data_IF_678843107408
#
_entry.id   IF_678843107408
#
_cell.length_a   1.000
_cell.length_b   1.000
_cell.length_c   1.000
_cell.angle_alpha   90.00
_cell.angle_beta   90.00
_cell.angle_gamma   90.00
#
_symmetry.space_group_name_H-M   'P 1'
#
loop_
_entity.id
_entity.type
_entity.pdbx_description
1 polymer ?
#
# COMPACT_ATOMS: atom_id res chain seq x y z
N UNK A 1 10.31 22.60 2.46
CA UNK A 1 10.83 21.75 3.05
C UNK A 1 10.15 20.23 2.63
N UNK A 2 11.29 18.97 2.46
CA UNK A 2 11.34 17.95 2.20
C UNK A 2 9.59 17.22 2.86
N UNK A 3 8.94 16.50 1.76
CA UNK A 3 7.51 15.92 2.36
C UNK A 3 8.12 14.85 3.34
N UNK A 4 6.87 14.61 4.15
CA UNK A 4 7.23 13.27 5.44
C UNK A 4 6.37 11.90 5.02
N UNK A 5 6.70 11.06 4.21
CA UNK A 5 6.29 9.88 3.71
C UNK A 5 5.93 9.20 4.87
N UNK A 6 4.71 7.96 4.74
CA UNK A 6 4.86 6.53 5.33
C UNK A 6 4.64 6.02 4.47
N UNK A 7 4.64 4.32 4.52
CA UNK A 7 4.46 3.54 3.73
C UNK A 7 3.77 2.53 4.67
N UNK A 8 2.22 2.65 4.52
CA UNK A 8 1.57 1.64 6.19
C UNK A 8 1.34 0.56 4.67
N UNK A 9 1.60 -0.65 5.56
CA UNK A 9 0.85 -2.02 5.25
C UNK A 9 0.53 -2.82 6.26
N UNK A 10 -0.30 -3.78 5.42
CA UNK A 10 -0.72 -5.19 6.30
C UNK A 10 0.10 -6.38 5.35
N UNK A 11 0.79 -7.23 5.73
CA UNK A 11 1.22 -8.47 5.03
C UNK A 11 1.17 -9.62 6.13
N UNK A 12 -0.02 -10.83 5.50
CA UNK A 12 0.12 -11.59 6.12
C UNK A 12 1.58 -12.82 5.88
N UNK A 13 1.58 -12.85 4.32
CA UNK A 13 2.58 -13.70 3.74
C UNK A 13 3.60 -13.51 2.97
N UNK A 14 3.98 -11.61 3.36
CA UNK A 14 5.41 -11.27 3.16
C UNK A 14 5.40 -10.62 1.99
N UNK A 15 4.46 -10.74 0.94
CA UNK A 15 4.14 -10.53 -0.77
C UNK A 15 4.09 -9.05 -0.67
N UNK A 16 3.26 -8.46 0.42
CA UNK A 16 3.18 -6.71 0.42
C UNK A 16 4.25 -6.05 1.35
N UNK A 17 4.81 -6.65 2.05
CA UNK A 17 5.80 -6.43 2.65
C UNK A 17 7.28 -5.96 1.32
N UNK A 18 7.62 -7.19 0.22
CA UNK A 18 8.60 -7.30 -0.97
C UNK A 18 7.57 -5.83 -1.68
N UNK A 19 6.62 -5.45 -1.76
CA UNK A 19 6.33 -4.09 -2.43
C UNK A 19 6.65 -3.06 -1.76
N UNK A 20 6.71 -2.95 -0.55
CA UNK A 20 6.54 -2.27 0.31
C UNK A 20 7.77 -1.90 0.20
N UNK A 21 9.06 -2.74 0.19
CA UNK A 21 10.22 -2.39 0.33
C UNK A 21 10.56 -1.99 -1.25
N UNK A 22 10.12 -2.35 -2.43
CA UNK A 22 10.08 -1.89 -3.57
C UNK A 22 9.63 -0.22 -3.49
N UNK A 23 8.51 0.11 -3.52
CA UNK A 23 8.00 1.18 -3.02
C UNK A 23 8.61 2.28 -2.32
N UNK A 24 9.48 1.91 -1.11
CA UNK A 24 10.47 2.41 -0.34
C UNK A 24 11.92 2.62 -1.25
N UNK A 25 12.30 1.85 -1.96
CA UNK A 25 13.33 2.26 -3.12
C UNK A 25 13.10 2.84 -3.95
N UNK A 26 12.04 2.84 -4.24
CA UNK A 26 11.74 4.32 -5.42
C UNK A 26 11.73 5.71 -4.64
N UNK A 27 10.85 6.06 -3.47
CA UNK A 27 11.01 7.09 -2.76
C UNK A 27 12.57 7.44 -2.63
N UNK A 28 13.63 6.58 -2.27
CA UNK A 28 14.85 6.89 -2.19
C UNK A 28 15.89 7.27 -3.07
N UNK A 29 15.31 6.87 -4.42
CA UNK A 29 15.46 6.85 -5.85
C UNK A 29 15.27 8.31 -6.05
N UNK A 30 14.00 8.87 -5.81
CA UNK A 30 13.47 10.26 -5.67
C UNK A 30 14.15 11.21 -4.77
N UNK A 31 15.55 10.74 -4.30
CA UNK A 31 15.92 11.74 -3.06
C UNK A 31 14.77 12.23 -1.60
N UNK A 32 14.26 11.29 -1.57
CA UNK A 32 13.48 11.63 -0.53
C UNK A 32 13.25 10.25 0.53
N UNK A 33 12.78 10.33 1.27
CA UNK A 33 12.76 8.91 2.13
C UNK A 33 11.76 8.78 3.13
N UNK A 34 11.20 7.58 3.38
CA UNK A 34 9.79 7.28 4.06
C UNK A 34 9.82 5.95 5.24
N UNK A 35 9.02 6.33 6.17
CA UNK A 35 8.98 5.13 7.40
C UNK A 35 8.23 4.31 7.16
N UNK A 36 8.76 2.53 6.75
CA UNK A 36 7.71 1.80 7.08
C UNK A 36 6.71 1.14 8.44
N UNK A 37 5.71 1.73 8.02
CA UNK A 37 4.58 0.68 9.41
C UNK A 37 4.01 -0.30 9.01
N UNK A 38 4.00 -0.99 9.63
CA UNK A 38 2.77 -2.20 9.60
C UNK A 38 1.30 -2.54 10.63
N UNK A 39 0.14 -2.34 9.86
CA UNK A 39 -0.64 -2.54 10.57
C UNK A 39 -1.06 -3.51 11.82
N UNK A 40 -1.40 -3.28 12.60
CA UNK A 40 -1.51 -4.29 13.57
C UNK A 40 -2.48 -5.55 13.21
N UNK A 41 -2.15 -6.51 13.47
CA UNK A 41 -2.72 -8.07 13.50
C UNK A 41 -3.86 -7.84 14.27
N UNK A 42 -4.59 -8.92 13.80
CA UNK A 42 -6.06 -9.18 14.37
C UNK A 42 -6.19 -10.53 14.72
N UNK A 43 -5.64 -11.21 14.33
CA UNK A 43 -6.19 -12.32 14.11
C UNK A 43 -5.25 -13.16 15.63
N UNK A 44 -5.46 -14.32 16.74
CA UNK A 44 -4.56 -14.83 17.36
C UNK A 44 -3.77 -15.83 17.19
N UNK A 45 -2.85 -15.74 17.34
CA UNK A 45 -1.42 -17.03 17.51
C UNK A 45 -1.32 -18.10 16.98
N UNK A 46 -2.56 -18.62 17.48
CA UNK A 46 -3.28 -19.94 17.38
C UNK A 46 -3.84 -20.00 15.68
N UNK A 47 -4.48 -19.31 15.29
CA UNK A 47 -5.26 -19.12 13.99
C UNK A 47 -3.90 -18.51 12.99
N UNK A 48 -2.95 -18.01 13.69
CA UNK A 48 -1.88 -17.45 11.85
C UNK A 48 -1.01 -18.62 12.19
N UNK A 49 -0.96 -19.71 13.07
CA UNK A 49 -0.26 -20.39 13.46
C UNK A 49 -0.31 -21.67 12.11
N UNK A 50 -2.03 -21.93 12.37
CA UNK A 50 -2.87 -22.95 11.62
C UNK A 50 -2.99 -22.43 10.18
N UNK A 51 -2.61 -21.00 9.83
CA UNK A 51 -2.35 -20.76 8.68
C UNK A 51 -1.28 -20.45 7.79
N UNK A 52 0.17 -21.21 8.89
CA UNK A 52 1.33 -21.07 8.25
C UNK A 52 2.09 -19.69 7.91
N UNK A 53 1.07 -18.69 8.58
CA UNK A 53 1.37 -17.27 8.53
C UNK A 53 2.95 -17.10 8.93
N UNK A 54 3.55 -16.26 8.40
CA UNK A 54 5.11 -16.47 8.78
C UNK A 54 5.15 -15.26 9.88
N UNK A 55 6.71 -15.48 10.62
CA UNK A 55 6.55 -14.18 11.61
C UNK A 55 6.56 -13.39 11.15
N UNK A 56 6.16 -12.12 11.44
CA UNK A 56 6.04 -10.45 11.26
C UNK A 56 7.65 -9.90 11.48
N UNK A 57 7.88 -9.00 10.29
CA UNK A 57 9.33 -8.32 10.67
C UNK A 57 9.59 -7.58 12.34
N UNK A 58 10.43 -7.84 12.95
CA UNK A 58 10.50 -7.07 14.44
C UNK A 58 11.35 -5.65 14.02
N UNK A 59 11.70 -5.55 12.80
CA UNK A 59 12.47 -4.42 12.18
C UNK A 59 11.42 -2.62 12.27
N UNK A 60 10.13 -3.46 11.78
CA UNK A 60 9.07 -2.91 11.22
C UNK A 60 7.95 -2.29 12.39
N UNK A 61 7.93 -1.05 12.87
CA UNK A 61 6.68 -0.61 14.04
C UNK A 61 5.66 -0.23 13.31
N UNK A 62 4.92 -1.17 14.78
CA UNK A 62 3.30 -1.59 14.66
C UNK A 62 2.96 -0.25 14.57
N UNK A 63 1.77 0.34 13.96
CA UNK A 63 0.98 1.04 13.71
C UNK A 63 -0.43 1.05 14.31
N UNK A 64 -0.56 1.00 15.61
CA UNK A 64 -1.99 0.72 16.29
C UNK A 64 -2.79 2.06 16.20
N UNK A 65 -2.23 3.51 16.29
CA UNK A 65 -3.14 4.27 16.40
C UNK A 65 -3.26 5.22 14.73
N UNK A 66 -4.16 5.32 14.54
CA UNK A 66 -4.58 6.22 13.33
C UNK A 66 -3.93 7.85 13.02
N UNK A 67 -3.98 8.55 14.57
CA UNK A 67 -3.50 9.67 14.86
C UNK A 67 -1.93 9.82 14.24
N UNK A 68 -1.39 8.37 14.34
CA UNK A 68 0.33 8.47 14.06
C UNK A 68 0.47 9.43 12.29
N UNK A 69 -0.57 9.14 11.59
CA UNK A 69 -0.57 9.85 10.03
C UNK A 69 -0.61 10.99 10.11
N UNK A 70 -0.98 11.48 11.52
CA UNK A 70 -1.28 13.11 11.27
C UNK A 70 0.32 13.78 10.99
N UNK A 71 1.04 13.39 11.16
CA UNK A 71 2.84 13.87 11.21
C UNK A 71 3.04 13.48 9.38
N UNK A 72 2.57 12.44 8.70
CA UNK A 72 3.37 12.71 7.17
C UNK A 72 2.45 13.25 6.55
N UNK A 73 3.04 13.85 5.35
CA UNK A 73 2.20 14.65 3.90
C UNK A 73 1.62 13.55 3.10
N UNK A 74 1.97 12.64 3.03
CA UNK A 74 1.83 10.97 1.94
C UNK A 74 1.82 10.03 2.43
N UNK A 75 0.68 9.18 2.46
CA UNK A 75 0.95 7.65 2.66
C UNK A 75 1.10 6.56 1.36
N UNK A 76 1.37 5.54 1.28
CA UNK A 76 1.41 4.49 0.57
C UNK A 76 0.49 3.92 1.23
N UNK A 77 -0.05 3.04 1.00
CA UNK A 77 -1.15 2.05 1.19
C UNK A 77 -0.87 0.81 0.84
N UNK A 78 -0.35 -0.34 1.42
CA UNK A 78 0.16 -1.85 0.95
C UNK A 78 -1.07 -2.63 1.47
N UNK A 79 -2.12 -3.00 0.31
CA UNK A 79 -2.99 -4.15 1.12
C UNK A 79 -3.16 -5.35 0.49
N UNK A 80 -3.58 -6.48 1.43
CA UNK A 80 -3.68 -7.58 0.62
C UNK A 80 -4.57 -7.61 0.23
N UNK A 81 -5.76 -8.02 -0.75
CA UNK A 81 -7.09 -8.12 -1.18
C UNK A 81 -7.26 -9.20 0.06
N UNK A 82 -9.03 -8.86 0.37
CA UNK A 82 -9.70 -9.84 0.31
C UNK A 82 -11.44 -9.58 0.13
N UNK A 83 -11.37 -10.28 -0.68
CA UNK A 83 -12.59 -10.60 -1.89
C UNK A 83 -12.78 -9.13 -2.79
N UNK A 84 -11.90 -8.06 -2.90
CA UNK A 84 -12.14 -6.71 -3.49
C UNK A 84 -11.86 -5.93 -2.50
N UNK A 85 -11.32 -6.01 -1.39
CA UNK A 85 -11.40 -5.16 -0.42
C UNK A 85 -10.53 -5.22 0.66
N UNK A 86 -10.48 -4.64 1.72
CA UNK A 86 -9.59 -4.33 2.97
C UNK A 86 -9.44 -5.87 3.09
N UNK A 87 -8.65 -6.13 3.97
CA UNK A 87 -8.36 -7.50 5.07
C UNK A 87 -9.03 -6.57 6.50
N UNK A 88 -9.41 -7.28 7.17
CA UNK A 88 -9.97 -7.00 8.60
C UNK A 88 -9.37 -6.43 9.45
N UNK A 89 -7.83 -6.44 9.53
CA UNK A 89 -6.97 -5.67 9.78
C UNK A 89 -6.80 -4.15 9.65
N UNK A 90 -6.47 -3.51 8.31
CA UNK A 90 -6.94 -2.60 7.52
C UNK A 90 -8.05 -1.93 8.19
N UNK A 91 -9.37 -2.51 7.67
CA UNK A 91 -10.52 -1.94 8.61
C UNK A 91 -10.91 -1.25 9.67
N UNK A 92 -10.12 -2.26 10.56
CA UNK A 92 -10.48 -2.47 12.59
C UNK A 92 -9.20 -0.79 12.51
N UNK A 93 -7.87 -0.78 11.55
CA UNK A 93 -7.30 0.66 11.92
C UNK A 93 -8.06 1.98 11.44
N UNK A 94 -8.97 1.56 10.23
CA UNK A 94 -9.30 2.78 9.67
C UNK A 94 -11.04 3.16 10.88
N UNK A 95 -11.44 1.83 11.44
CA UNK A 95 -12.50 2.41 11.90
C UNK A 95 -12.23 2.93 13.43
N UNK A 96 -10.94 2.98 13.64
CA UNK A 96 -10.40 3.75 14.84
C UNK A 96 -10.03 5.30 14.47
N UNK A 97 -10.18 5.52 13.82
CA UNK A 97 -9.96 7.08 13.23
C UNK A 97 -11.34 8.06 12.95
N UNK A 98 -12.20 7.90 13.61
CA UNK A 98 -13.33 8.74 13.88
C UNK A 98 -13.34 10.06 14.25
N UNK A 99 -12.44 10.33 15.16
CA UNK A 99 -11.84 11.13 15.89
C UNK A 99 -10.91 12.13 14.60
N UNK A 100 -10.24 11.76 13.46
CA UNK A 100 -9.24 12.28 12.76
C UNK A 100 -10.23 12.80 11.44
N UNK A 101 -11.34 12.19 11.21
CA UNK A 101 -12.36 12.45 10.27
C UNK A 101 -13.22 13.15 10.77
N UNK A 102 -13.62 13.63 11.91
CA UNK A 102 -14.30 14.94 12.69
C UNK A 102 -13.50 15.70 12.69
N UNK A 103 -12.57 16.22 12.96
CA UNK A 103 -11.42 17.14 12.81
C UNK A 103 -11.05 17.22 11.92
N UNK A 104 -10.88 16.61 10.68
CA UNK A 104 -10.48 16.93 8.99
C UNK A 104 -8.84 16.75 9.44
N UNK A 105 -8.26 15.84 9.90
CA UNK A 105 -6.89 15.62 10.51
C UNK A 105 -6.15 15.58 9.14
N UNK A 106 -6.60 14.93 8.07
CA UNK A 106 -6.12 13.98 7.09
C UNK A 106 -6.62 15.00 6.08
N UNK A 107 -7.26 15.92 5.88
CA UNK A 107 -7.62 16.70 4.96
C UNK A 107 -6.51 17.37 3.92
N UNK A 108 -5.93 16.86 2.82
CA UNK A 108 -5.08 17.42 1.79
C UNK A 108 -3.73 16.52 2.06
N UNK A 109 -3.57 15.71 2.81
CA UNK A 109 -2.54 15.01 2.77
C UNK A 109 -2.51 14.39 1.70
N UNK A 110 -1.63 13.35 1.15
CA UNK A 110 -1.59 12.29 0.02
C UNK A 110 -1.77 11.34 0.24
N UNK A 111 -2.09 10.63 -0.97
CA UNK A 111 -2.54 8.82 -0.54
C UNK A 111 -2.18 8.00 -1.80
N UNK A 112 -1.44 7.30 -1.89
CA UNK A 112 -1.35 6.34 -3.48
C UNK A 112 -1.97 5.01 -2.16
N UNK A 113 -2.18 3.75 -3.18
CA UNK A 113 -2.40 2.54 -3.19
C UNK A 113 -1.50 1.52 -3.74
N UNK A 114 -1.08 0.25 -3.16
CA UNK A 114 -0.49 -1.13 -4.10
C UNK A 114 -1.05 -2.35 -3.11
N UNK A 115 -1.75 -3.22 -4.16
CA UNK A 115 -2.03 -4.11 -3.99
C UNK A 115 -1.56 -5.38 -4.05
N UNK A 116 -2.02 -6.55 -3.43
CA UNK A 116 -1.78 -8.24 -3.61
C UNK A 116 -3.16 -9.04 -3.39
N UNK A 117 -3.38 -9.53 -4.57
CA UNK A 117 -4.00 -10.85 -4.66
C UNK A 117 -3.57 -12.39 -4.87
N UNK A 118 -4.79 -13.32 -4.98
CA UNK A 118 -4.19 -14.21 -5.35
C UNK A 118 -4.52 -14.77 -6.71
N UNK A 119 -5.48 -13.83 -7.64
CA UNK A 119 -5.61 -14.43 -8.57
C UNK A 119 -5.81 -13.38 -10.03
N UNK A 120 -5.36 -13.42 -10.69
CA UNK A 120 -5.97 -12.61 -11.95
C UNK A 120 -7.61 -11.89 -11.92
N UNK A 121 -7.70 -10.94 -12.16
CA UNK A 121 -9.08 -10.73 -12.09
C UNK A 121 -9.62 -11.05 -10.26
N UNK A 122 -8.90 -11.06 -9.73
CA UNK A 122 -8.96 -11.18 -8.04
C UNK A 122 -9.31 -9.91 -7.30
N UNK A 123 -9.60 -8.90 -7.39
CA UNK A 123 -9.73 -7.83 -7.02
C UNK A 123 -8.37 -6.50 -7.07
N UNK A 124 -7.66 -6.40 -8.18
CA UNK A 124 -6.24 -5.91 -8.13
C UNK A 124 -6.91 -4.25 -8.00
N UNK A 125 -7.90 -4.01 -9.00
CA UNK A 125 -8.67 -2.98 -9.24
C UNK A 125 -9.86 -2.85 -8.20
N UNK A 126 -10.31 -3.78 -7.84
CA UNK A 126 -11.89 -2.97 -7.07
C UNK A 126 -11.19 -2.99 -5.58
N UNK A 127 -9.92 -3.46 -4.90
CA UNK A 127 -9.37 -3.74 -3.31
C UNK A 127 -8.80 -1.99 -3.37
N UNK A 128 -8.34 -1.40 -4.84
CA UNK A 128 -8.42 0.39 -4.65
C UNK A 128 -9.29 1.16 -5.00
N UNK A 129 -10.40 0.50 -5.52
CA UNK A 129 -11.52 1.75 -5.59
C UNK A 129 -12.23 1.47 -4.72
N UNK A 130 -12.07 0.35 -3.12
CA UNK A 130 -13.09 0.40 -2.36
C UNK A 130 -12.60 1.20 -1.26
N UNK A 131 -10.97 0.98 -1.74
CA UNK A 131 -10.22 1.98 -0.63
C UNK A 131 -10.62 3.94 -0.58
N UNK A 132 -10.95 4.06 -1.92
CA UNK A 132 -11.25 5.48 -1.85
C UNK A 132 -12.33 5.50 -0.90
N UNK A 133 -13.40 5.49 -0.38
CA UNK A 133 -14.32 5.74 -0.26
C UNK A 133 -13.74 5.84 1.20
N UNK A 134 -13.03 5.30 2.22
CA UNK A 134 -12.09 5.97 3.13
C UNK A 134 -11.20 7.29 2.91
N UNK A 135 -10.23 7.33 1.75
CA UNK A 135 -9.23 8.39 1.64
C UNK A 135 -10.25 9.54 1.04
N UNK A 136 -11.71 9.70 0.44
CA UNK A 136 -12.39 10.78 0.08
C UNK A 136 -12.94 11.21 1.39
N UNK A 137 -13.41 10.41 2.54
CA UNK A 137 -14.00 10.68 3.50
C UNK A 137 -13.17 11.33 4.30
N UNK A 138 -12.17 11.13 4.36
CA UNK A 138 -10.80 11.35 5.62
C UNK A 138 -9.82 13.05 4.50
N UNK A 139 -10.40 13.29 3.36
CA UNK A 139 -10.29 14.48 2.44
C UNK A 139 -8.94 14.06 1.99
N UNK A 140 -8.20 13.50 1.66
CA UNK A 140 -6.84 13.02 1.27
C UNK A 140 -7.33 13.32 0.00
N UNK A 141 -6.02 13.79 -1.04
CA UNK A 141 -5.43 13.58 -2.78
C UNK A 141 -5.15 11.93 -3.06
N UNK A 142 -5.59 11.99 -3.03
CA UNK A 142 -5.67 10.33 -4.08
C UNK A 142 -4.32 10.29 -5.39
N UNK A 143 -3.21 9.97 -5.55
CA UNK A 143 -2.38 10.17 -6.53
C UNK A 143 -2.00 8.53 -6.54
N UNK A 144 -2.80 8.53 -8.32
CA UNK A 144 -2.86 7.03 -8.82
C UNK A 144 -1.07 7.02 -9.55
N UNK A 145 -1.14 6.14 -10.00
CA UNK A 145 0.00 5.07 -10.49
C UNK A 145 0.19 6.00 -11.59
N UNK A 146 -0.82 5.76 -12.58
CA UNK A 146 -1.35 5.66 -13.92
C UNK A 146 -0.37 5.18 -15.03
N UNK A 147 -0.20 5.23 -15.94
CA UNK A 147 0.48 4.82 -17.07
C UNK A 147 1.61 5.30 -17.47
N UNK A 148 1.86 6.47 -17.00
CA UNK A 148 2.98 7.58 -17.80
C UNK A 148 4.29 6.74 -17.22
N UNK A 149 4.30 6.28 -16.38
CA UNK A 149 5.91 5.86 -16.06
C UNK A 149 6.55 4.59 -15.62
N UNK A 150 4.96 3.96 -15.97
CA UNK A 150 5.07 2.09 -15.82
C UNK A 150 4.43 1.83 -17.60
N UNK A 151 4.33 2.30 -18.82
CA UNK A 151 3.55 2.10 -20.02
C UNK A 151 4.33 0.80 -20.30
N UNK A 152 5.08 0.21 -20.52
CA UNK A 152 5.93 -1.00 -21.11
C UNK A 152 4.91 -1.99 -20.00
N UNK A 153 5.00 -1.43 -18.80
CA UNK A 153 5.01 -2.92 -17.54
C UNK A 153 3.76 -3.15 -17.62
N UNK A 154 2.70 -2.57 -17.18
CA UNK A 154 1.54 -2.42 -17.19
C UNK A 154 0.64 -3.05 -18.71
N UNK A 155 1.43 -2.42 -20.19
CA UNK A 155 0.63 -2.98 -21.21
C UNK A 155 1.52 -4.19 -21.76
N UNK A 156 2.23 -5.01 -20.72
CA UNK A 156 2.77 -6.37 -21.07
C UNK A 156 2.02 -7.44 -20.94
N UNK A 157 2.08 -7.68 -22.20
CA UNK A 157 0.75 -9.11 -22.93
C UNK A 157 2.04 -10.62 -22.45
N UNK A 158 3.05 -10.36 -22.42
CA UNK A 158 3.82 -12.07 -22.52
C UNK A 158 4.27 -12.79 -20.92
N UNK A 159 3.94 -12.05 -20.25
CA UNK A 159 3.56 -12.45 -18.44
C UNK A 159 2.56 -11.88 -17.38
N UNK A 160 2.10 -12.84 -17.06
CA UNK A 160 1.16 -13.10 -15.72
C UNK A 160 1.58 -11.73 -14.79
N UNK A 161 0.75 -10.83 -14.89
CA UNK A 161 1.81 -9.71 -14.08
C UNK A 161 0.37 -8.66 -13.38
N UNK A 162 0.72 -8.37 -11.98
CA UNK A 162 0.12 -7.97 -11.08
C UNK A 162 -0.05 -6.02 -11.30
N UNK A 163 -0.59 -5.13 -11.15
CA UNK A 163 -0.99 -3.52 -11.62
C UNK A 163 -2.02 -3.56 -11.97
N UNK A 164 -2.20 -1.89 -11.88
CA UNK A 164 -2.77 -1.35 -13.15
C UNK A 164 -2.73 0.46 -12.67
N UNK A 165 -3.56 1.35 -13.42
CA UNK A 165 -3.46 2.57 -13.13
C UNK A 165 -3.85 3.36 -11.85
N UNK A 166 -4.25 2.32 -11.44
CA UNK A 166 -5.12 2.56 -9.56
C UNK A 166 -3.62 2.77 -8.79
N UNK A 167 -2.74 1.71 -8.82
CA UNK A 167 -1.47 1.39 -8.00
C UNK A 167 -0.87 -0.18 -8.57
N UNK A 168 0.66 -0.08 -8.03
CA UNK A 168 1.10 -0.98 -8.30
C UNK A 168 0.22 -2.53 -7.93
N UNK A 169 0.86 -4.01 -7.99
CA UNK A 169 0.21 -4.54 -7.38
C UNK A 169 1.30 -6.16 -7.58
N UNK A 170 0.76 -7.39 -7.03
CA UNK A 170 1.45 -8.66 -7.10
C UNK A 170 0.84 -9.48 -6.91
N UNK A 171 0.83 -10.79 -7.74
CA UNK A 171 -0.11 -11.88 -7.66
C UNK A 171 0.29 -13.20 -6.85
N UNK A 172 -0.13 -13.44 -5.79
CA UNK A 172 0.49 -14.50 -4.77
C UNK A 172 0.21 -15.78 -5.31
N UNK A 173 -0.53 -16.14 -5.83
CA UNK A 173 -1.13 -17.33 -6.65
C UNK A 173 -1.98 -17.75 -5.57
N UNK A 174 -3.12 -19.01 -5.81
CA UNK A 174 -4.02 -19.66 -5.12
C UNK A 174 -3.58 -20.04 -3.65
N UNK A 175 -2.36 -20.55 -3.72
CA UNK A 175 -1.49 -21.16 -2.37
C UNK A 175 -0.77 -20.23 -1.57
N UNK A 176 -0.52 -19.20 -2.06
CA UNK A 176 0.29 -18.08 -1.70
C UNK A 176 1.60 -18.31 -2.00
N UNK A 177 2.54 -19.14 -3.20
CA UNK A 177 3.66 -19.27 -3.55
C UNK A 177 3.92 -18.66 -4.40
N UNK A 178 3.60 -17.78 -5.47
CA UNK A 178 3.89 -16.78 -6.58
C UNK A 178 4.50 -15.53 -5.55
N UNK A 179 6.35 -15.73 -5.77
CA UNK A 179 6.04 -14.02 -5.53
C UNK A 179 6.06 -13.10 -6.04
N UNK A 180 6.33 -11.69 -5.83
CA UNK A 180 6.48 -10.69 -6.34
C UNK A 180 7.50 -10.59 -7.71
N UNK A 181 6.95 -10.91 -8.86
CA UNK A 181 8.10 -10.76 -10.14
C UNK A 181 8.88 -9.58 -10.24
N UNK A 182 10.16 -9.16 -11.03
CA UNK A 182 10.56 -8.44 -11.78
C UNK A 182 10.00 -7.47 -11.97
N UNK A 183 9.17 -7.38 -13.29
CA UNK A 183 8.27 -6.62 -13.23
C UNK A 183 7.58 -5.93 -12.66
N UNK A 184 7.19 -6.30 -11.69
CA UNK A 184 5.64 -5.80 -10.32
C UNK A 184 6.62 -4.79 -9.75
N UNK A 185 7.86 -5.77 -9.24
CA UNK A 185 9.28 -5.09 -8.24
C UNK A 185 9.40 -3.73 -9.13
N UNK A 186 9.88 -3.51 -10.33
CA UNK A 186 9.85 -2.46 -11.14
C UNK A 186 8.31 -1.45 -11.09
N UNK A 187 7.72 -2.21 -11.36
CA UNK A 187 6.28 -1.04 -11.27
C UNK A 187 6.44 -0.32 -9.52
N UNK A 188 6.24 -1.03 -8.81
CA UNK A 188 5.99 -0.30 -7.53
C UNK A 188 7.49 0.22 -7.15
N UNK A 189 9.03 -0.21 -7.39
CA UNK A 189 9.58 1.08 -7.23
C UNK A 189 9.71 2.39 -8.11
N UNK A 190 8.83 2.47 -9.21
CA UNK A 190 8.35 3.52 -10.38
C UNK A 190 7.11 3.89 -9.27
N UNK A 191 6.62 3.25 -9.09
CA UNK A 191 5.43 4.52 -8.09
C UNK A 191 5.34 5.00 -7.20
N UNK A 192 6.55 4.53 -6.40
CA UNK A 192 7.03 5.05 -5.24
C UNK A 192 7.86 6.63 -5.54
N UNK A 193 8.80 6.10 -6.43
CA UNK A 193 9.55 7.52 -7.12
C UNK A 193 8.34 8.82 -7.24
N UNK A 194 7.30 7.88 -8.30
CA UNK A 194 6.30 9.26 -9.06
C UNK A 194 5.29 9.34 -7.89
N UNK A 195 5.11 9.09 -6.68
CA UNK A 195 4.29 9.46 -5.64
C UNK A 195 4.95 10.39 -4.88
N UNK A 196 6.25 10.35 -4.40
CA UNK A 196 7.26 11.12 -3.62
C UNK A 196 7.35 12.40 -4.93
N UNK A 197 7.53 12.27 -6.49
CA UNK A 197 7.53 13.48 -6.92
C UNK A 197 6.29 14.27 -6.99
N UNK A 198 5.54 13.61 -7.07
CA UNK A 198 4.24 13.83 -6.97
C UNK A 198 3.80 14.66 -5.32
N UNK A 199 4.29 14.34 -4.43
CA UNK A 199 3.88 15.20 -3.10
C UNK A 199 4.89 15.88 -2.87
N UNK A 200 6.20 16.09 -3.42
CA UNK A 200 7.08 17.03 -3.58
C UNK A 200 7.07 18.39 -3.96
N UNK A 201 6.33 18.20 -5.42
CA UNK A 201 5.95 19.61 -5.84
C UNK A 201 4.99 20.67 -5.64
N UNK A 202 4.02 20.11 -4.37
CA UNK A 202 2.92 20.99 -3.42
C UNK A 202 3.53 21.01 -2.25
N UNK A 203 5.22 20.85 -1.99
CA UNK A 203 5.85 21.05 -0.85
C UNK A 203 7.28 21.83 -1.04
N UNK A 204 6.99 23.00 -1.68
CA UNK A 204 8.59 23.48 -2.05
C UNK A 204 9.48 23.95 -0.92
#
# INVERSE_FOLDING_TARGET
MAPKIAIVYYSMYGHIKQLADAELKGIKEAGGDAVLLQVAETLPEDVLAKMHAPPKPTDVTVLNDPAQLEEFDGVLFGIPTRYGNFPAQFKTFWDKSGKQWAQGSFWGKYAGVFISTGTLGGGQESTAISTMSTLVHHGFIFVPLGYKTTFAQLSNLEEVHGGSPWGAGTFAAGDGSRQPTPLELDIATKQGKAFYEAVAKAHP
#
